data_IF_563239562492
#
_entry.id   IF_563239562492
#
_cell.length_a   1.000
_cell.length_b   1.000
_cell.length_c   1.000
_cell.angle_alpha   90.00
_cell.angle_beta   90.00
_cell.angle_gamma   90.00
#
_symmetry.space_group_name_H-M   'P 1'
#
loop_
_entity.id
_entity.type
_entity.pdbx_description
1 polymer ?
#
# COMPACT_ATOMS: atom_id res chain seq x y z
N UNK A 1 -4.81 20.16 -23.67
CA UNK A 1 -5.54 20.92 -22.62
C UNK A 1 -4.20 21.02 -21.45
N UNK A 2 -4.50 21.85 -20.92
CA UNK A 2 -3.52 21.87 -19.48
C UNK A 2 -4.15 21.24 -18.58
N UNK A 3 -3.42 20.63 -17.70
CA UNK A 3 -3.99 19.70 -17.00
C UNK A 3 -4.00 21.22 -15.45
N UNK A 4 -5.33 20.83 -14.94
CA UNK A 4 -5.83 21.74 -13.99
C UNK A 4 -4.97 21.72 -12.24
N UNK A 5 -3.82 22.91 -12.83
CA UNK A 5 -2.87 22.75 -11.27
C UNK A 5 -3.47 23.12 -9.72
N UNK A 6 -3.57 22.35 -8.94
CA UNK A 6 -4.26 22.71 -7.76
C UNK A 6 -3.69 23.86 -7.06
N UNK A 7 -2.68 23.97 -7.63
CA UNK A 7 -2.08 25.68 -6.69
C UNK A 7 -2.63 27.36 -7.16
N UNK A 8 -4.00 27.03 -8.00
CA UNK A 8 -4.59 28.19 -8.46
C UNK A 8 -5.74 28.76 -7.19
N UNK A 9 -5.33 27.98 -6.23
CA UNK A 9 -6.52 28.77 -5.11
C UNK A 9 -6.14 28.73 -3.91
N UNK A 10 -5.44 28.53 -3.04
CA UNK A 10 -5.49 28.23 -1.77
C UNK A 10 -6.24 27.92 -0.52
N UNK A 11 -7.24 28.77 -0.87
CA UNK A 11 -8.39 29.34 0.16
C UNK A 11 -9.25 27.68 -0.04
N UNK A 12 -9.53 27.26 -1.41
CA UNK A 12 -10.48 26.19 -2.36
C UNK A 12 -9.80 24.52 -1.69
N UNK A 13 -8.39 25.27 -1.50
CA UNK A 13 -7.63 23.85 -1.13
C UNK A 13 -7.31 23.36 0.09
N UNK A 14 -7.61 24.99 0.75
CA UNK A 14 -7.68 24.89 2.79
C UNK A 14 -9.18 24.19 2.99
N UNK A 15 -9.86 24.12 2.25
CA UNK A 15 -11.27 23.79 2.37
C UNK A 15 -11.41 22.61 2.04
N UNK A 16 -11.18 21.89 1.03
CA UNK A 16 -10.92 20.93 0.71
C UNK A 16 -10.50 19.52 1.85
N UNK A 17 -8.93 20.30 2.29
CA UNK A 17 -8.47 19.42 2.70
C UNK A 17 -9.26 19.26 4.29
N UNK A 18 -9.15 20.32 4.79
CA UNK A 18 -10.23 20.42 6.07
C UNK A 18 -11.33 19.65 6.48
N UNK A 19 -11.94 19.66 4.73
CA UNK A 19 -13.04 18.82 5.01
C UNK A 19 -12.97 17.13 4.52
N UNK A 20 -11.91 17.12 4.14
CA UNK A 20 -10.79 15.46 4.44
C UNK A 20 -10.45 15.09 5.49
N UNK A 21 -10.10 15.74 6.47
CA UNK A 21 -9.55 15.85 7.91
C UNK A 21 -10.72 15.55 8.78
N UNK A 22 -11.73 16.46 8.65
CA UNK A 22 -13.02 16.52 9.20
C UNK A 22 -13.30 14.74 8.90
N UNK A 23 -13.87 14.26 7.55
CA UNK A 23 -14.22 12.89 7.65
C UNK A 23 -13.40 12.19 7.82
N UNK A 24 -12.03 12.18 7.93
CA UNK A 24 -11.39 10.84 8.67
C UNK A 24 -11.31 10.82 10.25
N UNK A 25 -11.53 12.18 10.54
CA UNK A 25 -11.67 12.09 12.02
C UNK A 25 -12.98 11.04 13.21
N UNK A 26 -14.71 11.71 11.72
CA UNK A 26 -16.08 10.86 11.85
C UNK A 26 -15.69 9.44 11.80
N UNK A 27 -14.79 8.82 10.35
CA UNK A 27 -14.30 7.90 9.85
C UNK A 27 -13.99 7.11 11.42
N UNK A 28 -13.02 7.85 11.99
CA UNK A 28 -12.32 6.84 12.98
C UNK A 28 -12.80 6.82 14.27
N UNK A 29 -13.48 7.94 14.47
CA UNK A 29 -14.48 7.69 15.77
C UNK A 29 -15.76 6.32 15.90
N UNK A 30 -16.47 6.07 14.37
CA UNK A 30 -17.26 5.26 13.84
C UNK A 30 -16.98 4.01 14.12
N UNK A 31 -15.48 3.44 13.32
CA UNK A 31 -14.31 2.61 13.44
C UNK A 31 -13.99 2.13 14.81
N UNK A 32 -14.06 3.01 15.88
CA UNK A 32 -13.65 2.74 17.34
C UNK A 32 -14.43 1.98 17.39
N UNK A 33 -15.76 2.01 17.33
CA UNK A 33 -17.20 0.60 17.48
C UNK A 33 -16.68 -0.70 17.53
N UNK A 34 -15.87 -0.72 15.96
CA UNK A 34 -15.13 -2.15 16.05
C UNK A 34 -14.22 -2.19 16.84
N UNK A 35 -13.72 -1.60 17.62
CA UNK A 35 -12.97 -2.35 18.93
C UNK A 35 -13.56 -3.07 20.02
N UNK A 36 -15.34 -2.97 20.03
CA UNK A 36 -15.80 -3.44 20.92
C UNK A 36 -16.39 -4.73 20.22
N UNK A 37 -16.62 -5.29 19.35
CA UNK A 37 -16.68 -6.48 18.51
C UNK A 37 -15.91 -8.16 18.84
N UNK A 38 -15.00 -7.93 19.73
CA UNK A 38 -14.30 -8.72 20.45
C UNK A 38 -14.98 -9.66 22.06
N UNK A 39 -15.81 -8.40 22.14
CA UNK A 39 -16.66 -8.44 23.27
C UNK A 39 -18.05 -9.03 22.91
N UNK A 40 -18.25 -9.23 21.79
CA UNK A 40 -19.28 -10.03 21.20
C UNK A 40 -19.30 -11.41 21.04
N UNK A 41 -18.04 -11.57 20.57
CA UNK A 41 -17.60 -13.54 20.06
C UNK A 41 -17.82 -13.94 21.31
N UNK A 42 -18.26 -13.99 22.33
CA UNK A 42 -18.36 -15.01 23.34
C UNK A 42 -19.75 -15.61 22.94
N UNK A 43 -20.85 -14.64 23.12
CA UNK A 43 -22.08 -14.49 22.88
C UNK A 43 -22.85 -15.29 21.60
N UNK A 44 -21.88 -14.37 20.67
CA UNK A 44 -22.31 -14.37 19.31
C UNK A 44 -21.51 -15.75 18.22
N UNK A 45 -20.25 -15.70 18.50
CA UNK A 45 -19.31 -16.29 18.18
C UNK A 45 -18.52 -15.78 16.40
N UNK A 46 -17.49 -15.92 16.32
CA UNK A 46 -16.27 -15.26 15.28
C UNK A 46 -17.30 -15.15 14.09
N UNK A 47 -17.96 -16.07 13.64
CA UNK A 47 -18.56 -15.89 11.93
C UNK A 47 -19.83 -14.40 12.09
N UNK A 48 -20.91 -14.71 12.61
CA UNK A 48 -21.71 -13.47 12.40
C UNK A 48 -21.23 -11.97 13.22
N UNK A 49 -20.37 -11.99 14.15
CA UNK A 49 -19.55 -10.50 14.81
C UNK A 49 -18.31 -10.28 14.01
N UNK A 50 -17.81 -11.37 12.57
CA UNK A 50 -16.90 -10.53 12.09
C UNK A 50 -17.86 -10.44 10.51
N UNK A 51 -18.68 -11.17 10.29
CA UNK A 51 -19.51 -10.70 9.04
C UNK A 51 -20.36 -9.23 9.35
N UNK A 52 -21.11 -8.68 10.44
CA UNK A 52 -21.80 -7.70 10.95
C UNK A 52 -20.34 -6.73 11.17
N UNK A 53 -19.34 -6.67 11.35
CA UNK A 53 -17.90 -5.72 11.70
C UNK A 53 -17.84 -5.70 9.94
N UNK A 54 -17.81 -6.19 9.07
CA UNK A 54 -17.51 -6.45 7.63
C UNK A 54 -18.36 -5.65 7.05
N UNK A 55 -20.01 -5.49 7.51
CA UNK A 55 -20.47 -4.65 7.04
C UNK A 55 -20.78 -3.53 7.54
N UNK A 56 -20.66 -3.76 8.98
CA UNK A 56 -20.55 -1.92 9.35
C UNK A 56 -19.00 -0.79 8.66
N UNK A 57 -18.29 -1.71 8.40
CA UNK A 57 -17.09 -1.16 7.81
C UNK A 57 -17.06 -0.98 6.41
N UNK A 58 -17.26 -1.69 5.73
CA UNK A 58 -17.39 -1.68 4.22
C UNK A 58 -18.98 -0.49 3.72
N UNK A 59 -20.12 -0.93 4.55
CA UNK A 59 -21.04 0.27 4.01
C UNK A 59 -21.55 1.23 4.85
N UNK A 60 -21.29 0.56 6.30
CA UNK A 60 -22.18 2.38 7.36
C UNK A 60 -20.85 3.04 7.24
N UNK A 61 -19.84 2.63 7.72
CA UNK A 61 -18.74 3.89 7.90
C UNK A 61 -18.94 4.45 6.58
N UNK A 62 -18.46 4.08 5.17
CA UNK A 62 -18.24 4.58 3.93
C UNK A 62 -19.65 5.60 3.62
N UNK A 63 -20.51 5.29 4.48
CA UNK A 63 -22.19 5.91 3.57
C UNK A 63 -22.36 7.04 4.48
N UNK A 64 -22.18 7.00 6.27
CA UNK A 64 -22.21 8.19 6.60
C UNK A 64 -21.17 9.35 6.91
N UNK A 65 -19.83 8.27 6.75
CA UNK A 65 -18.92 9.82 6.16
C UNK A 65 -18.84 10.01 4.57
N UNK A 66 -19.94 9.74 3.45
CA UNK A 66 -20.10 10.67 2.42
C UNK A 66 -18.75 10.38 1.44
N UNK A 67 -18.18 9.04 1.57
CA UNK A 67 -17.01 8.72 0.79
C UNK A 67 -17.52 8.14 -0.73
N UNK A 68 -18.53 7.52 -0.40
CA UNK A 68 -19.30 7.00 -1.95
C UNK A 68 -20.65 7.56 -2.02
N UNK A 69 -20.80 8.44 -3.14
CA UNK A 69 -22.28 8.48 -3.17
C UNK A 69 -22.83 7.06 -4.13
N UNK A 70 -23.98 6.52 -2.86
CA UNK A 70 -24.46 5.21 -3.33
C UNK A 70 -25.30 4.83 -4.42
N UNK A 71 -25.92 5.72 -4.84
CA UNK A 71 -26.99 6.01 -6.49
C UNK A 71 -25.57 5.27 -7.76
N UNK A 72 -23.99 6.06 -7.51
CA UNK A 72 -23.59 5.80 -8.50
C UNK A 72 -22.80 4.35 -8.80
N UNK A 73 -23.07 3.46 -7.29
CA UNK A 73 -22.50 2.15 -7.61
C UNK A 73 -23.73 1.16 -7.81
N UNK A 74 -24.83 1.52 -7.47
CA UNK A 74 -26.35 1.36 -8.01
C UNK A 74 -26.35 0.99 -9.19
N UNK A 75 -26.33 2.37 -10.03
CA UNK A 75 -26.45 2.53 -11.23
C UNK A 75 -25.33 1.65 -11.93
N UNK A 76 -24.21 1.09 -11.45
CA UNK A 76 -23.28 0.35 -12.39
C UNK A 76 -23.86 -1.19 -12.33
N UNK A 77 -24.23 -1.42 -11.05
CA UNK A 77 -24.46 -2.82 -10.94
C UNK A 77 -25.97 -3.15 -11.80
N UNK A 78 -27.06 -2.36 -11.34
CA UNK A 78 -28.31 -2.14 -12.80
C UNK A 78 -27.60 -2.22 -13.96
N UNK A 79 -26.88 -1.09 -14.37
CA UNK A 79 -26.15 -1.32 -16.05
C UNK A 79 -25.78 -3.00 -15.93
N UNK A 80 -24.91 -3.26 -15.13
CA UNK A 80 -23.79 -4.51 -15.46
C UNK A 80 -24.82 -5.85 -15.94
N UNK A 81 -25.85 -5.70 -14.59
CA UNK A 81 -26.94 -6.84 -14.42
C UNK A 81 -27.86 -7.13 -16.17
N UNK A 82 -28.65 -5.40 -16.34
CA UNK A 82 -29.53 -4.86 -17.40
C UNK A 82 -28.17 -5.72 -18.60
N UNK A 83 -27.40 -5.03 -19.05
CA UNK A 83 -26.38 -5.70 -20.50
C UNK A 83 -25.89 -7.05 -20.11
N UNK A 84 -26.11 -7.51 -18.95
CA UNK A 84 -26.03 -9.28 -19.31
C UNK A 84 -27.10 -10.43 -19.53
N UNK A 85 -28.42 -9.63 -18.89
CA UNK A 85 -29.59 -10.05 -19.40
C UNK A 85 -29.85 -9.87 -21.25
N UNK A 86 -29.77 -8.99 -21.49
CA UNK A 86 -29.68 -8.44 -22.84
C UNK A 86 -29.52 -9.39 -24.01
N UNK A 87 -28.10 -9.73 -23.56
CA UNK A 87 -27.78 -10.99 -24.66
C UNK A 87 -27.99 -12.22 -24.77
N UNK A 88 -29.55 -12.32 -24.53
CA UNK A 88 -29.70 -13.89 -23.83
C UNK A 88 -31.28 -14.26 -24.24
N UNK A 89 -31.73 -13.67 -25.92
CA UNK A 89 -32.99 -13.71 -26.49
C UNK A 89 -33.18 -13.38 -27.84
N UNK A 90 -32.69 -15.08 -28.42
CA UNK A 90 -33.30 -15.61 -29.67
C UNK A 90 -33.42 -16.59 -29.53
N UNK A 91 -34.07 -17.92 -30.57
CA UNK A 91 -35.39 -17.62 -30.31
C UNK A 91 -36.45 -18.56 -30.52
N UNK A 92 -37.95 -18.46 -30.28
CA UNK A 92 -38.72 -19.59 -30.09
C UNK A 92 -39.76 -19.10 -31.24
N UNK A 93 -40.83 -20.58 -31.56
CA UNK A 93 -42.12 -20.67 -32.49
C UNK A 93 -41.12 -20.56 -34.05
N UNK A 94 -41.69 -21.53 -35.30
CA UNK A 94 -42.60 -22.46 -35.13
C UNK A 94 -42.67 -23.42 -35.97
N UNK A 95 -43.49 -24.55 -36.30
CA UNK A 95 -43.77 -25.30 -37.40
C UNK A 95 -43.79 -27.10 -37.33
N UNK A 96 -44.73 -27.87 -37.52
CA UNK A 96 -45.09 -29.30 -37.36
C UNK A 96 -45.54 -29.34 -38.81
N UNK A 97 -45.58 -30.74 -39.83
CA UNK A 97 -44.97 -32.08 -39.69
C UNK A 97 -44.40 -32.73 -41.07
N UNK A 98 -43.56 -33.72 -40.70
CA UNK A 98 -43.32 -34.71 -41.83
C UNK A 98 -42.67 -35.88 -41.41
N UNK A 99 -43.06 -37.31 -41.59
CA UNK A 99 -43.15 -38.54 -42.05
C UNK A 99 -42.16 -39.20 -41.30
N UNK A 100 -42.24 -40.19 -40.91
CA UNK A 100 -41.73 -41.57 -39.94
C UNK A 100 -40.42 -42.14 -40.67
N UNK A 101 -39.79 -41.97 -41.83
CA UNK A 101 -38.41 -42.25 -42.20
C UNK A 101 -37.39 -41.23 -41.33
N UNK A 102 -37.72 -40.14 -40.51
CA UNK A 102 -36.81 -39.16 -39.79
C UNK A 102 -35.88 -39.85 -38.81
N UNK A 103 -37.29 -41.04 -37.69
CA UNK A 103 -37.23 -40.12 -36.53
C UNK A 103 -35.67 -41.22 -35.50
N UNK A 104 -35.18 -42.24 -36.47
CA UNK A 104 -33.88 -42.52 -36.07
C UNK A 104 -32.70 -41.76 -36.13
N UNK A 105 -32.42 -40.83 -37.69
CA UNK A 105 -32.09 -39.69 -37.74
C UNK A 105 -31.95 -38.41 -36.86
N UNK A 106 -33.32 -38.37 -36.55
CA UNK A 106 -33.89 -37.09 -35.84
C UNK A 106 -33.52 -37.24 -34.09
N UNK A 107 -33.68 -38.48 -33.92
CA UNK A 107 -33.34 -38.54 -32.44
C UNK A 107 -31.96 -38.98 -32.41
N UNK A 108 -31.16 -39.66 -33.17
CA UNK A 108 -29.55 -39.21 -33.41
C UNK A 108 -28.74 -37.85 -33.40
N UNK A 109 -29.88 -37.24 -33.98
CA UNK A 109 -29.56 -35.49 -34.14
C UNK A 109 -29.73 -35.05 -33.03
N UNK A 110 -30.85 -35.28 -32.52
CA UNK A 110 -31.49 -34.98 -31.40
C UNK A 110 -30.61 -34.96 -29.85
N UNK A 111 -30.26 -36.14 -29.75
CA UNK A 111 -29.30 -36.83 -29.00
C UNK A 111 -27.94 -35.86 -28.69
N UNK A 112 -27.18 -35.86 -30.08
CA UNK A 112 -26.35 -35.19 -30.40
C UNK A 112 -26.45 -33.81 -30.13
N UNK A 113 -27.15 -32.84 -30.42
CA UNK A 113 -28.13 -31.13 -30.53
C UNK A 113 -27.97 -31.12 -28.63
N UNK A 114 -28.65 -32.30 -28.39
CA UNK A 114 -29.09 -32.34 -26.48
C UNK A 114 -27.54 -32.50 -25.82
N UNK A 115 -26.77 -33.39 -26.37
CA UNK A 115 -25.76 -33.47 -25.10
C UNK A 115 -24.56 -32.65 -25.51
N UNK A 116 -24.79 -31.97 -26.92
CA UNK A 116 -23.70 -30.66 -27.00
C UNK A 116 -24.31 -29.20 -26.20
N UNK A 117 -25.53 -29.41 -26.40
CA UNK A 117 -26.11 -28.21 -25.42
C UNK A 117 -26.01 -28.25 -23.50
N UNK A 118 -26.16 -29.91 -23.23
CA UNK A 118 -26.18 -30.42 -21.99
C UNK A 118 -24.60 -29.86 -21.45
N UNK A 119 -23.65 -30.46 -22.52
CA UNK A 119 -22.14 -30.20 -22.10
C UNK A 119 -22.02 -29.05 -22.14
N UNK A 120 -22.21 -27.85 -22.96
CA UNK A 120 -22.07 -26.40 -23.33
C UNK A 120 -22.89 -25.48 -22.10
N UNK A 121 -23.81 -25.88 -21.32
CA UNK A 121 -24.55 -25.05 -20.15
C UNK A 121 -23.75 -25.20 -18.86
N UNK A 122 -23.04 -26.59 -18.63
CA UNK A 122 -22.20 -27.49 -17.86
C UNK A 122 -21.06 -26.77 -17.83
N UNK A 123 -20.08 -26.83 -19.14
CA UNK A 123 -19.06 -26.04 -19.03
C UNK A 123 -18.75 -24.26 -18.59
N UNK A 124 -20.08 -23.26 -19.24
CA UNK A 124 -20.77 -22.33 -19.27
C UNK A 124 -20.94 -22.48 -17.44
N UNK A 125 -21.66 -22.96 -16.82
CA UNK A 125 -22.15 -23.26 -15.44
C UNK A 125 -20.64 -23.00 -14.67
N UNK A 126 -19.45 -23.90 -15.01
CA UNK A 126 -18.23 -24.27 -14.72
C UNK A 126 -17.10 -22.81 -14.86
N UNK A 127 -17.65 -22.71 -16.21
CA UNK A 127 -15.78 -21.67 -16.11
C UNK A 127 -16.38 -20.25 -16.27
N UNK A 128 -18.02 -20.01 -16.30
CA UNK A 128 -18.01 -18.49 -16.22
C UNK A 128 -18.02 -17.73 -14.66
N UNK A 129 -18.21 -18.87 -13.47
CA UNK A 129 -18.06 -18.38 -11.91
C UNK A 129 -16.39 -18.81 -11.83
N UNK A 130 -15.49 -19.43 -12.69
CA UNK A 130 -14.46 -19.14 -12.26
C UNK A 130 -13.45 -18.06 -12.65
N UNK A 131 -13.74 -17.55 -14.16
CA UNK A 131 -14.29 -16.22 -14.77
C UNK A 131 -14.11 -15.24 -13.60
N UNK A 132 -15.36 -15.40 -13.44
CA UNK A 132 -15.80 -14.08 -12.34
C UNK A 132 -14.83 -14.24 -11.23
N UNK A 133 -14.67 -15.19 -10.59
CA UNK A 133 -13.45 -15.75 -9.34
C UNK A 133 -12.49 -14.85 -9.99
N UNK A 134 -11.99 -14.74 -10.91
CA UNK A 134 -10.47 -14.39 -11.40
C UNK A 134 -10.40 -13.34 -11.80
N UNK A 135 -11.35 -12.71 -12.45
CA UNK A 135 -12.22 -11.16 -12.32
C UNK A 135 -11.68 -10.25 -10.79
N UNK A 136 -12.34 -11.44 -10.13
CA UNK A 136 -12.60 -10.10 -9.10
C UNK A 136 -11.20 -10.08 -8.26
N UNK A 137 -10.45 -11.61 -8.06
CA UNK A 137 -9.26 -11.75 -7.92
C UNK A 137 -8.21 -10.42 -7.79
N UNK A 138 -8.53 -10.53 -9.48
CA UNK A 138 -7.66 -9.40 -10.08
C UNK A 138 -7.90 -8.02 -9.80
N UNK A 139 -9.24 -7.72 -9.82
CA UNK A 139 -9.65 -6.70 -8.96
C UNK A 139 -9.03 -6.19 -7.67
N UNK A 140 -9.49 -7.13 -6.70
CA UNK A 140 -8.84 -7.01 -5.43
C UNK A 140 -7.11 -6.87 -5.33
N UNK A 141 -6.63 -7.85 -5.88
CA UNK A 141 -5.13 -7.31 -6.19
C UNK A 141 -4.64 -5.88 -6.91
N UNK A 142 -5.61 -4.68 -7.77
CA UNK A 142 -4.98 -4.16 -7.92
C UNK A 142 -5.39 -3.23 -7.16
N UNK A 143 -6.48 -2.94 -6.42
CA UNK A 143 -6.89 -2.39 -5.63
C UNK A 143 -5.73 -2.16 -4.32
N UNK A 144 -5.51 -3.46 -4.07
CA UNK A 144 -4.53 -3.95 -3.00
C UNK A 144 -2.98 -3.35 -3.07
N UNK A 145 -2.41 -3.00 -4.93
CA UNK A 145 -1.47 -2.49 -4.92
C UNK A 145 -1.67 -1.02 -4.94
N UNK A 146 -2.41 -0.35 -5.25
CA UNK A 146 -3.24 1.14 -5.27
C UNK A 146 -2.81 2.04 -3.90
N UNK A 147 -3.92 1.23 -2.86
CA UNK A 147 -3.56 0.91 -1.60
C UNK A 147 -2.59 1.09 -0.56
N UNK A 148 -1.86 2.03 -0.48
CA UNK A 148 -0.71 1.73 0.73
C UNK A 148 -1.10 1.63 2.19
N UNK A 149 -1.91 2.08 2.66
CA UNK A 149 -2.01 2.19 3.85
C UNK A 149 -2.53 0.44 4.54
N UNK A 150 -3.42 -0.11 3.72
CA UNK A 150 -4.02 -1.13 3.80
C UNK A 150 -2.49 -2.64 3.75
N UNK A 151 -2.06 -2.06 2.83
CA UNK A 151 -1.18 -3.27 2.17
C UNK A 151 0.13 -2.76 3.46
N UNK A 152 0.65 -2.17 4.13
CA UNK A 152 1.65 -2.14 5.10
C UNK A 152 0.68 -2.56 6.47
N UNK A 153 -0.40 -2.70 6.74
CA UNK A 153 -1.14 -2.99 7.96
C UNK A 153 -1.42 -4.42 7.63
N UNK A 154 -1.90 -4.60 6.68
CA UNK A 154 -1.88 -6.59 6.41
C UNK A 154 -0.54 -6.96 6.60
N UNK A 155 0.79 -6.30 5.71
CA UNK A 155 1.80 -6.91 5.95
C UNK A 155 2.66 -6.61 7.78
N UNK A 156 2.38 -5.41 8.24
CA UNK A 156 2.25 -5.34 9.45
C UNK A 156 1.62 -6.91 10.42
N UNK A 157 0.30 -7.58 9.87
CA UNK A 157 -0.21 -8.10 10.70
C UNK A 157 0.16 -9.34 10.82
N UNK A 158 0.46 -9.97 9.14
CA UNK A 158 0.98 -11.31 9.02
C UNK A 158 2.71 -11.22 9.60
N UNK A 159 3.46 -10.33 9.63
CA UNK A 159 4.77 -10.60 10.51
C UNK A 159 4.43 -10.65 11.67
N UNK A 160 3.57 -9.91 12.16
CA UNK A 160 3.45 -10.02 13.22
C UNK A 160 2.56 -11.81 14.00
N UNK A 161 1.83 -12.33 13.44
CA UNK A 161 1.37 -13.59 13.90
C UNK A 161 2.72 -14.58 13.34
N UNK A 162 3.51 -14.03 12.23
CA UNK A 162 4.79 -15.81 11.92
C UNK A 162 5.18 -15.27 12.93
N UNK A 163 6.15 -14.09 13.82
CA UNK A 163 6.63 -14.19 15.08
C UNK A 163 6.09 -14.82 16.53
N UNK A 164 4.94 -14.54 16.19
CA UNK A 164 3.89 -14.58 17.70
C UNK A 164 3.65 -16.59 17.19
N UNK A 165 4.00 -17.30 16.09
CA UNK A 165 3.83 -18.56 15.83
C UNK A 165 5.42 -19.09 16.49
N UNK A 166 6.74 -18.23 16.01
CA UNK A 166 7.77 -18.61 16.56
C UNK A 166 8.12 -18.60 17.91
N UNK A 167 7.64 -17.77 18.62
CA UNK A 167 8.21 -16.99 19.74
C UNK A 167 6.97 -17.72 21.22
N UNK A 168 5.70 -17.43 20.72
CA UNK A 168 4.68 -17.35 22.13
C UNK A 168 3.46 -17.82 21.05
N UNK A 169 3.27 -19.07 20.86
CA UNK A 169 2.31 -19.68 20.30
C UNK A 169 0.92 -20.29 20.72
N UNK A 170 1.10 -19.93 22.06
CA UNK A 170 -0.04 -19.69 22.83
C UNK A 170 -0.99 -18.27 23.47
N UNK A 171 -0.05 -17.46 23.23
CA UNK A 171 -0.92 -15.92 23.13
C UNK A 171 -1.53 -15.69 22.64
N UNK A 172 -2.83 -16.33 22.22
CA UNK A 172 -4.04 -15.82 21.32
C UNK A 172 -4.15 -14.07 21.58
N UNK A 173 -3.92 -13.55 19.88
CA UNK A 173 -4.47 -11.99 19.35
C UNK A 173 -3.28 -11.02 20.01
N UNK A 174 -2.36 -11.87 20.12
CA UNK A 174 -1.22 -10.58 20.83
C UNK A 174 -0.30 -9.76 19.55
N UNK A 175 -0.49 -10.40 18.41
CA UNK A 175 -0.06 -9.85 17.42
C UNK A 175 -1.04 -8.30 17.09
N UNK A 176 -2.55 -8.05 17.28
CA UNK A 176 -3.17 -7.52 17.24
C UNK A 176 -3.21 -6.22 18.22
N UNK A 177 -2.95 -6.57 19.19
CA UNK A 177 -2.91 -5.93 20.32
C UNK A 177 -2.04 -4.74 20.61
N UNK A 178 -0.47 -5.83 19.87
CA UNK A 178 0.89 -4.99 20.02
C UNK A 178 0.73 -3.92 18.62
N UNK A 179 0.06 -4.06 17.38
CA UNK A 179 -0.14 -3.39 16.25
C UNK A 179 -0.65 -2.32 16.77
N UNK A 180 -1.90 -2.50 17.08
CA UNK A 180 -3.08 -1.24 17.99
C UNK A 180 -2.13 -0.44 19.13
N UNK A 181 -1.24 -0.91 19.67
CA UNK A 181 -0.27 -0.40 20.80
C UNK A 181 0.59 0.71 20.08
N UNK A 182 1.54 -0.16 19.24
CA UNK A 182 2.73 0.57 18.17
C UNK A 182 1.71 1.92 17.56
N UNK A 183 0.90 1.35 17.09
CA UNK A 183 -0.34 2.15 16.16
C UNK A 183 -0.20 3.73 16.70
N UNK A 184 -1.40 4.00 18.16
CA UNK A 184 -1.47 4.34 19.11
C UNK A 184 -0.07 5.81 19.50
N UNK A 185 0.90 4.72 19.47
CA UNK A 185 2.40 5.14 20.18
C UNK A 185 3.15 5.90 18.88
N UNK A 186 2.83 5.25 17.56
CA UNK A 186 3.51 6.17 16.46
C UNK A 186 2.73 7.45 16.19
N UNK A 187 0.90 7.63 16.48
CA UNK A 187 0.19 8.60 16.34
C UNK A 187 0.42 9.36 17.71
N UNK A 188 0.25 9.47 18.92
CA UNK A 188 0.76 9.63 19.60
C UNK A 188 2.66 10.87 19.43
N UNK A 189 3.25 10.24 19.03
CA UNK A 189 4.64 10.68 18.56
C UNK A 189 4.80 11.53 17.75
N UNK A 190 3.90 11.55 16.49
CA UNK A 190 3.24 12.27 15.65
C UNK A 190 2.55 13.10 15.81
N UNK A 191 1.37 13.71 16.59
CA UNK A 191 0.51 14.67 17.50
C UNK A 191 1.44 15.47 17.83
N UNK A 192 2.30 14.85 18.82
CA UNK A 192 3.35 15.74 20.09
C UNK A 192 4.39 16.67 19.25
N UNK A 193 5.26 15.89 17.97
CA UNK A 193 6.56 16.25 17.52
C UNK A 193 5.65 17.20 16.44
N UNK A 194 4.56 16.65 15.21
CA UNK A 194 4.61 17.56 14.22
C UNK A 194 3.51 18.95 14.75
N UNK A 195 4.28 19.81 15.13
CA UNK A 195 3.89 21.16 15.52
C UNK A 195 3.00 22.09 14.36
N UNK A 196 2.24 21.70 13.81
CA UNK A 196 1.16 22.17 12.87
C UNK A 196 1.18 23.85 13.35
N UNK A 197 1.48 24.85 13.81
CA UNK A 197 1.30 26.34 14.19
C UNK A 197 1.29 27.02 13.21
N UNK A 198 1.21 26.92 12.24
CA UNK A 198 1.64 28.01 10.77
C UNK A 198 -0.25 28.19 10.00
N UNK A 199 -1.47 27.85 10.36
CA UNK A 199 -2.62 27.90 10.03
C UNK A 199 -4.05 28.45 11.15
N UNK A 200 -3.19 29.49 12.40
CA UNK A 200 -4.59 29.97 13.25
C UNK A 200 -4.49 31.58 12.52
N UNK A 201 -3.62 32.23 11.95
CA UNK A 201 -3.84 33.91 11.72
C UNK A 201 -4.33 34.09 10.62
N UNK A 202 -6.05 33.63 10.44
CA UNK A 202 -6.97 33.98 9.67
C UNK A 202 -8.46 33.71 10.32
N UNK A 203 -8.44 33.68 11.69
CA UNK A 203 -9.78 33.75 12.23
C UNK A 203 -10.32 34.85 12.48
N UNK A 204 -11.41 35.11 11.58
CA UNK A 204 -11.73 37.41 12.21
C UNK A 204 -12.29 37.65 13.08
N UNK A 205 -12.79 36.56 13.31
CA UNK A 205 -14.05 36.33 14.96
C UNK A 205 -13.76 35.62 15.74
N UNK A 206 -14.02 35.93 16.78
CA UNK A 206 -14.56 35.35 17.85
C UNK A 206 -15.19 34.06 18.31
N UNK A 207 -16.29 33.78 17.70
CA UNK A 207 -17.03 32.25 17.19
C UNK A 207 -16.05 31.27 16.41
N UNK A 208 -15.53 31.71 15.07
CA UNK A 208 -14.63 31.40 14.69
C UNK A 208 -13.32 30.51 15.09
N UNK A 209 -12.95 31.19 16.33
CA UNK A 209 -11.92 31.05 17.28
C UNK A 209 -12.32 30.15 17.94
N UNK A 210 -13.41 30.79 18.77
CA UNK A 210 -13.94 29.46 19.48
C UNK A 210 -14.38 27.66 19.13
N UNK A 211 -14.92 28.02 17.76
CA UNK A 211 -14.83 27.08 17.31
C UNK A 211 -13.86 26.23 16.77
N UNK A 212 -12.65 26.42 16.56
CA UNK A 212 -11.70 25.77 16.02
C UNK A 212 -11.05 25.12 17.56
N UNK A 213 -10.72 26.15 18.46
CA UNK A 213 -10.75 25.55 19.51
C UNK A 213 -10.90 24.62 20.15
N UNK A 214 -12.42 24.60 20.13
CA UNK A 214 -13.19 23.67 20.92
C UNK A 214 -13.07 22.30 19.53
N UNK A 215 -13.34 22.18 18.52
CA UNK A 215 -12.54 21.11 17.55
C UNK A 215 -11.21 20.81 17.92
N UNK A 216 -10.42 21.10 18.16
CA UNK A 216 -9.02 21.16 18.53
C UNK A 216 -8.63 20.45 20.11
N UNK A 217 -9.92 21.04 21.06
CA UNK A 217 -10.11 20.15 22.54
C UNK A 217 -10.01 18.82 21.68
N UNK A 218 -11.83 18.63 21.53
CA UNK A 218 -12.56 17.59 21.18
C UNK A 218 -11.56 16.55 20.77
N UNK A 219 -10.75 16.92 19.40
CA UNK A 219 -9.91 16.11 18.43
C UNK A 219 -8.74 15.27 19.55
N UNK A 220 -8.06 16.47 20.25
CA UNK A 220 -7.15 16.07 21.27
C UNK A 220 -7.27 14.98 22.56
N UNK A 221 -8.76 15.51 22.99
CA UNK A 221 -9.33 14.60 24.34
C UNK A 221 -9.88 12.72 23.91
N UNK A 222 -10.88 13.21 22.60
CA UNK A 222 -10.93 11.95 21.78
C UNK A 222 -9.42 11.19 21.58
N UNK A 223 -8.13 11.57 21.12
CA UNK A 223 -7.27 11.09 21.14
C UNK A 223 -6.59 10.44 22.52
N UNK A 224 -6.66 10.99 23.78
CA UNK A 224 -6.69 10.68 24.85
C UNK A 224 -7.69 9.82 25.19
N UNK A 225 -8.75 9.50 25.19
CA UNK A 225 -9.79 8.87 25.88
C UNK A 225 -9.32 7.20 24.81
N UNK A 226 -9.08 7.14 23.46
CA UNK A 226 -8.46 6.35 22.79
C UNK A 226 -7.12 5.58 23.26
N UNK A 227 -6.47 6.61 23.43
CA UNK A 227 -5.27 5.95 23.72
C UNK A 227 -5.19 5.39 25.76
N UNK A 228 -6.21 5.62 26.30
CA UNK A 228 -6.55 5.53 27.30
C UNK A 228 -6.70 3.92 27.74
N UNK A 229 -7.89 3.80 26.77
CA UNK A 229 -8.81 2.94 26.49
C UNK A 229 -7.79 1.36 25.94
N UNK A 230 -7.01 2.05 24.84
CA UNK A 230 -5.72 1.23 24.49
C UNK A 230 -4.41 0.23 25.58
N UNK A 231 -4.38 1.73 26.72
CA UNK A 231 -3.89 1.22 27.55
C UNK A 231 -3.95 0.14 28.43
N UNK A 232 -5.42 0.37 28.44
CA UNK A 232 -6.17 -0.46 29.81
C UNK A 232 -6.54 -1.65 28.98
N UNK A 233 -7.03 -1.83 27.98
CA UNK A 233 -7.19 -3.16 26.84
C UNK A 233 -6.03 -3.94 27.14
N UNK A 234 -4.83 -3.10 27.22
CA UNK A 234 -3.76 -3.78 26.86
C UNK A 234 -3.38 -4.40 28.46
N UNK A 235 -3.33 -3.79 29.48
CA UNK A 235 -2.83 -4.00 31.06
C UNK A 235 -3.92 -5.62 31.25
N UNK A 236 -4.79 -5.17 30.80
CA UNK A 236 -6.35 -6.65 31.25
C UNK A 236 -5.62 -7.55 30.53
N UNK A 237 -5.04 -7.76 29.16
CA UNK A 237 -5.22 -8.71 28.39
C UNK A 237 -3.63 -9.71 28.98
N UNK A 238 -2.72 -9.22 29.38
CA UNK A 238 -1.04 -9.05 29.81
C UNK A 238 -1.03 -9.36 30.76
N UNK A 239 -2.38 -9.39 31.68
CA UNK A 239 -2.50 -9.60 32.96
C UNK A 239 -1.68 -10.77 33.78
N UNK A 240 -2.05 -12.01 32.62
CA UNK A 240 -1.44 -13.48 32.87
C UNK A 240 -0.09 -14.23 32.29
N UNK A 241 0.00 -13.44 31.06
CA UNK A 241 0.98 -14.05 30.15
C UNK A 241 1.92 -12.52 29.81
N UNK A 242 3.27 -12.84 30.03
CA UNK A 242 4.32 -11.65 29.84
C UNK A 242 4.63 -12.12 28.59
N UNK A 243 4.81 -10.68 27.39
CA UNK A 243 5.29 -11.34 25.88
C UNK A 243 6.46 -10.85 26.15
N UNK A 244 7.34 -12.09 25.39
CA UNK A 244 9.22 -11.73 25.67
C UNK A 244 9.39 -11.51 24.52
N UNK A 245 10.75 -10.93 25.36
CA UNK A 245 11.57 -9.67 24.82
C UNK A 245 11.88 -9.83 23.40
N UNK A 246 11.91 -10.63 22.78
CA UNK A 246 12.22 -11.17 21.05
C UNK A 246 11.15 -10.60 20.27
N UNK A 247 10.05 -10.87 21.01
CA UNK A 247 8.54 -10.78 20.28
C UNK A 247 8.54 -9.35 20.10
N UNK A 248 8.95 -8.84 21.35
CA UNK A 248 8.28 -7.15 21.59
C UNK A 248 9.53 -6.32 20.35
N UNK A 249 10.85 -6.63 20.91
CA UNK A 249 11.79 -6.37 19.98
C UNK A 249 11.84 -6.24 18.43
N UNK A 250 11.84 -7.67 17.86
CA UNK A 250 11.31 -7.58 16.70
C UNK A 250 10.60 -7.33 15.79
N UNK A 251 8.80 -7.25 16.65
CA UNK A 251 7.95 -6.74 16.40
C UNK A 251 7.67 -5.19 16.35
N UNK A 252 8.28 -4.49 17.15
CA UNK A 252 8.94 -2.84 17.09
C UNK A 252 9.48 -2.91 16.13
N UNK A 253 11.22 -3.62 15.52
CA UNK A 253 11.58 -2.82 14.67
C UNK A 253 11.00 -3.37 13.64
N UNK A 254 9.98 -3.77 13.50
CA UNK A 254 9.21 -4.52 11.92
C UNK A 254 8.29 -3.27 11.79
N UNK A 255 7.98 -2.68 12.49
CA UNK A 255 6.89 -1.87 12.56
C UNK A 255 7.15 -0.39 12.31
N UNK A 256 7.99 0.11 12.71
CA UNK A 256 9.27 1.40 12.59
C UNK A 256 10.00 1.36 11.58
N UNK A 257 9.99 0.49 10.70
CA UNK A 257 11.14 0.27 9.26
C UNK A 257 9.94 0.43 8.55
N UNK A 258 8.41 -0.20 8.59
CA UNK A 258 7.38 0.13 7.73
C UNK A 258 6.51 0.64 7.73
N UNK A 259 6.33 1.53 9.22
CA UNK A 259 5.91 2.41 9.29
C UNK A 259 5.98 3.68 8.78
N UNK A 260 7.10 4.03 8.52
CA UNK A 260 8.74 4.86 8.03
C UNK A 260 8.41 4.86 6.50
N UNK A 261 7.48 6.41 6.13
CA UNK A 261 8.08 6.24 4.95
C UNK A 261 9.27 7.06 4.28
N UNK A 262 10.25 6.09 4.00
CA UNK A 262 11.56 6.64 3.44
C UNK A 262 11.47 8.07 2.33
N UNK A 263 12.54 8.60 2.05
CA UNK A 263 12.45 9.96 1.26
C UNK A 263 13.62 10.09 0.73
N UNK A 264 14.75 9.70 1.15
CA UNK A 264 16.00 9.87 0.67
C UNK A 264 16.63 11.31 1.59
N UNK A 265 16.08 11.85 2.50
CA UNK A 265 16.54 13.46 3.44
C UNK A 265 16.44 12.87 5.21
N UNK A 266 16.60 11.45 5.66
CA UNK A 266 16.62 10.90 6.78
C UNK A 266 17.90 11.38 7.56
N UNK A 267 18.49 11.62 8.60
CA UNK A 267 19.54 11.41 8.76
C UNK A 267 20.35 9.85 8.70
N UNK A 268 19.76 9.11 8.36
CA UNK A 268 20.83 7.94 8.16
C UNK A 268 21.46 8.14 7.18
N UNK A 269 20.80 8.89 5.83
CA UNK A 269 20.99 9.07 4.66
C UNK A 269 22.30 9.89 4.96
N UNK A 270 22.40 10.69 5.56
CA UNK A 270 23.58 11.60 5.91
C UNK A 270 24.76 11.06 6.81
N UNK A 271 24.39 10.28 7.57
CA UNK A 271 25.51 9.62 7.92
C UNK A 271 26.36 8.64 7.45
N UNK A 272 25.02 7.71 6.37
CA UNK A 272 25.60 6.63 5.49
C UNK A 272 27.01 8.07 4.18
N UNK A 273 26.17 9.12 3.81
CA UNK A 273 27.27 10.11 3.07
C UNK A 273 27.87 10.66 3.71
N UNK A 274 28.40 10.22 5.38
CA UNK A 274 29.80 10.73 5.62
C UNK A 274 30.68 9.81 5.79
N UNK A 275 30.51 8.25 5.35
CA UNK A 275 31.35 7.04 5.28
C UNK A 275 31.55 7.20 4.15
N UNK A 276 31.20 8.09 2.93
CA UNK A 276 32.17 8.27 1.71
C UNK A 276 32.54 6.73 1.08
N UNK A 277 31.25 6.03 1.09
CA UNK A 277 31.42 4.41 0.57
C UNK A 277 31.53 4.65 -1.18
N UNK A 278 32.50 4.31 -1.42
CA UNK A 278 32.73 4.33 -3.30
C UNK A 278 32.12 3.24 -3.79
N UNK A 279 31.61 2.26 -3.38
CA UNK A 279 30.53 1.70 -4.20
C UNK A 279 29.15 2.01 -4.60
N UNK A 280 28.31 3.25 -2.96
CA UNK A 280 27.36 3.59 -3.81
C UNK A 280 27.50 5.28 -4.71
N UNK A 281 28.59 5.78 -5.76
CA UNK A 281 28.54 6.23 -6.51
C UNK A 281 27.92 8.02 -5.86
N UNK A 282 27.39 8.39 -4.96
CA UNK A 282 27.08 9.27 -4.01
C UNK A 282 25.35 9.07 -4.35
N UNK A 283 24.72 7.85 -4.38
CA UNK A 283 23.42 7.95 -4.16
C UNK A 283 22.66 7.26 -2.95
N UNK A 284 23.34 7.93 -1.91
CA UNK A 284 23.27 7.24 -0.77
C UNK A 284 21.57 7.40 -0.19
N UNK A 285 21.13 8.62 -0.96
CA UNK A 285 19.23 9.27 -1.14
C UNK A 285 18.63 8.10 -1.57
N UNK A 286 18.81 7.16 -2.39
CA UNK A 286 18.41 6.05 -3.25
C UNK A 286 18.60 4.92 -2.81
N UNK A 287 19.75 4.29 -2.84
CA UNK A 287 20.66 3.00 -1.94
C UNK A 287 20.06 2.66 -0.80
N UNK A 288 20.04 3.68 0.37
CA UNK A 288 19.85 3.45 2.07
C UNK A 288 18.34 3.16 1.89
N UNK A 289 17.22 4.20 1.54
CA UNK A 289 16.04 4.23 1.50
C UNK A 289 15.20 2.70 1.25
N UNK A 290 16.06 2.11 -0.45
CA UNK A 290 15.71 0.53 -1.34
C UNK A 290 16.29 -0.33 0.35
N UNK A 291 17.29 -0.14 0.43
CA UNK A 291 17.96 -1.23 1.72
C UNK A 291 17.53 -1.63 2.89
N UNK A 292 16.52 -0.66 3.05
CA UNK A 292 15.89 -0.64 4.65
C UNK A 292 14.39 -1.23 3.70
N UNK A 293 14.07 -0.83 3.09
CA UNK A 293 12.99 -1.46 2.69
C UNK A 293 12.82 -3.24 2.43
N UNK A 294 14.50 -3.15 1.75
CA UNK A 294 14.49 -4.56 1.69
C UNK A 294 14.49 -5.20 3.08
N UNK A 295 15.18 -5.14 4.21
CA UNK A 295 15.16 -5.26 5.87
C UNK A 295 13.73 -6.32 6.28
N UNK A 296 12.31 -5.47 5.82
CA UNK A 296 11.14 -6.17 6.63
C UNK A 296 10.87 -7.40 5.71
N UNK A 297 11.23 -7.95 4.15
CA UNK A 297 11.25 -8.58 3.41
C UNK A 297 12.22 -10.02 3.44
N UNK A 298 13.41 -9.47 3.89
CA UNK A 298 14.17 -10.47 4.21
C UNK A 298 13.81 -11.21 6.10
N UNK A 299 13.52 -10.29 6.91
CA UNK A 299 12.87 -10.43 8.44
C UNK A 299 11.87 -11.64 7.83
N UNK A 300 10.97 -11.44 7.11
CA UNK A 300 10.11 -12.13 6.82
C UNK A 300 10.15 -13.66 6.34
N UNK A 301 11.46 -13.42 5.18
CA UNK A 301 11.75 -14.08 4.51
C UNK A 301 12.32 -15.46 6.01
N UNK A 302 13.35 -15.08 6.72
CA UNK A 302 13.99 -15.75 7.67
C UNK A 302 12.93 -16.48 8.55
N UNK A 303 11.76 -15.51 9.48
CA UNK A 303 10.47 -15.93 10.19
C UNK A 303 9.83 -17.05 9.52
N UNK A 304 9.11 -16.69 8.26
CA UNK A 304 8.69 -17.33 7.51
C UNK A 304 8.95 -18.83 7.29
N UNK A 305 10.46 -19.01 6.65
CA UNK A 305 10.99 -20.49 6.54
C UNK A 305 10.88 -21.23 7.65
N UNK A 306 11.12 -20.56 9.10
CA UNK A 306 11.11 -21.12 10.54
C UNK A 306 9.54 -21.67 11.01
N UNK A 307 8.96 -21.26 10.25
CA UNK A 307 7.41 -20.97 10.07
C UNK A 307 6.62 -22.16 9.84
N UNK A 308 6.99 -22.43 8.46
CA UNK A 308 6.47 -22.97 7.02
C UNK A 308 6.02 -24.72 7.81
N UNK A 309 6.84 -25.23 8.50
CA UNK A 309 6.44 -26.86 9.57
C UNK A 309 5.18 -26.72 10.17
N UNK A 310 4.92 -25.66 10.79
CA UNK A 310 3.51 -25.69 11.47
C UNK A 310 2.39 -24.95 11.09
N UNK A 311 2.95 -23.70 10.39
CA UNK A 311 1.67 -23.61 9.57
C UNK A 311 1.75 -22.61 8.27
N UNK A 312 2.21 -23.81 7.41
CA UNK A 312 2.45 -23.45 5.79
C UNK A 312 0.90 -22.59 5.33
N UNK A 313 0.42 -22.12 5.89
CA UNK A 313 -1.36 -21.78 5.12
C UNK A 313 -1.51 -19.85 6.00
N UNK A 314 -0.67 -19.83 6.74
CA UNK A 314 0.30 -18.26 7.19
C UNK A 314 1.43 -17.75 6.45
N UNK A 315 2.40 -19.03 6.06
CA UNK A 315 3.13 -18.89 5.21
C UNK A 315 3.36 -17.95 3.77
N UNK A 316 2.02 -19.17 3.44
CA UNK A 316 1.53 -18.83 1.66
C UNK A 316 1.04 -17.01 1.71
N UNK A 317 0.15 -17.02 3.07
CA UNK A 317 -0.33 -15.45 3.40
C UNK A 317 0.66 -14.79 2.94
N UNK A 318 1.56 -14.88 3.85
CA UNK A 318 3.45 -13.82 3.80
C UNK A 318 3.98 -13.63 2.59
N UNK A 319 4.00 -14.95 2.32
CA UNK A 319 5.11 -15.06 0.75
C UNK A 319 4.16 -14.20 -0.54
N UNK A 320 2.59 -13.92 -0.34
CA UNK A 320 2.09 -12.92 -0.96
C UNK A 320 2.41 -11.70 -0.35
N UNK A 321 1.73 -11.26 0.55
CA UNK A 321 1.70 -10.15 1.12
C UNK A 321 3.20 -9.03 1.69
N UNK A 322 3.79 -10.32 2.24
CA UNK A 322 5.21 -9.58 2.82
C UNK A 322 6.62 -10.00 1.71
N UNK A 323 6.41 -10.81 1.00
CA UNK A 323 7.44 -11.26 -0.35
C UNK A 323 7.25 -10.69 -1.18
N UNK A 324 5.76 -11.22 -2.09
CA UNK A 324 5.70 -11.05 -3.65
C UNK A 324 5.64 -9.41 -3.84
N UNK A 325 4.25 -9.31 -3.10
CA UNK A 325 3.87 -7.80 -2.89
C UNK A 325 5.19 -6.59 -2.69
N UNK A 326 5.83 -6.78 -1.92
CA UNK A 326 6.94 -5.61 -1.62
C UNK A 326 7.98 -6.06 -2.77
N UNK A 327 8.29 -7.36 -2.79
CA UNK A 327 9.65 -7.63 -4.35
C UNK A 327 9.11 -6.98 -5.09
N UNK A 328 7.88 -7.00 -5.58
CA UNK A 328 7.52 -6.82 -7.10
C UNK A 328 7.49 -5.05 -7.24
N UNK A 329 7.20 -4.20 -6.30
CA UNK A 329 7.41 -3.27 -5.33
C UNK A 329 8.54 -1.93 -5.64
N UNK A 330 9.49 -2.93 -5.11
CA UNK A 330 10.97 -2.10 -5.34
C UNK A 330 11.92 -3.08 -6.31
N UNK A 331 11.43 -4.01 -7.36
CA UNK A 331 12.09 -4.85 -8.13
C UNK A 331 11.67 -3.38 -9.11
N UNK A 332 10.17 -2.77 -9.24
CA UNK A 332 9.86 -1.42 -10.51
C UNK A 332 10.52 -0.80 -9.75
N UNK A 333 10.95 -0.32 -8.72
CA UNK A 333 11.21 0.95 -8.45
C UNK A 333 12.73 1.06 -8.42
N UNK A 334 13.63 -0.08 -8.15
CA UNK A 334 15.10 -0.57 -8.76
C UNK A 334 15.14 -0.44 -10.47
N UNK A 335 14.61 -0.77 -11.57
CA UNK A 335 14.41 -1.23 -12.58
C UNK A 335 14.09 0.10 -13.09
N UNK A 336 13.31 1.20 -12.73
CA UNK A 336 13.22 2.67 -12.97
C UNK A 336 14.01 4.03 -12.75
N UNK A 337 14.84 2.83 -11.77
CA UNK A 337 15.97 3.83 -11.41
C UNK A 337 17.24 3.40 -11.91
N UNK A 338 17.52 2.01 -12.61
CA UNK A 338 18.41 1.52 -13.50
C UNK A 338 18.03 2.16 -14.51
N UNK A 339 17.29 2.44 -15.66
CA UNK A 339 16.76 2.78 -16.70
C UNK A 339 17.09 4.16 -16.50
N UNK A 340 17.02 4.50 -15.83
CA UNK A 340 17.75 6.03 -15.65
C UNK A 340 18.80 6.05 -15.38
N UNK A 341 19.71 5.46 -14.52
CA UNK A 341 21.34 5.55 -14.50
C UNK A 341 22.11 4.48 -15.75
N UNK A 342 21.25 3.67 -16.69
CA UNK A 342 21.45 3.24 -17.69
C UNK A 342 22.56 3.89 -18.61
N UNK A 343 22.12 5.29 -18.64
CA UNK A 343 23.03 6.38 -19.41
C UNK A 343 24.17 7.04 -19.34
N UNK A 344 24.32 6.61 -18.08
CA UNK A 344 25.48 7.34 -16.96
C UNK A 344 26.23 6.12 -16.91
N UNK A 345 25.87 4.93 -16.65
CA UNK A 345 26.97 3.78 -16.72
C UNK A 345 27.24 3.44 -18.09
N UNK A 346 26.39 3.22 -19.15
CA UNK A 346 26.84 2.74 -20.58
C UNK A 346 27.82 3.96 -21.63
N UNK A 347 27.42 4.87 -20.95
CA UNK A 347 27.85 6.02 -21.89
C UNK A 347 29.44 7.15 -21.48
N UNK A 348 28.84 7.18 -20.19
CA UNK A 348 30.17 7.81 -18.98
C UNK A 348 30.63 6.94 -18.01
N UNK A 349 32.00 6.87 -18.39
CA UNK A 349 33.22 5.71 -17.54
C UNK A 349 33.16 6.61 -15.84
N UNK A 350 33.55 5.46 -15.29
CA UNK A 350 33.92 5.93 -13.75
C UNK A 350 35.42 6.45 -13.90
N UNK A 351 35.46 7.77 -13.15
CA UNK A 351 36.86 7.96 -12.86
C UNK A 351 38.29 7.14 -12.50
N UNK A 352 39.16 7.30 -12.83
CA UNK A 352 40.06 6.89 -11.68
C UNK A 352 40.56 7.63 -10.77
N UNK A 353 41.33 6.90 -9.60
CA UNK A 353 41.70 8.03 -8.65
C UNK A 353 42.52 9.05 -9.21
N UNK A 354 43.21 8.87 -10.27
CA UNK A 354 44.03 9.33 -10.64
C UNK A 354 43.70 11.01 -11.51
N UNK A 355 42.21 10.38 -12.14
CA UNK A 355 41.85 11.59 -12.74
C UNK A 355 41.30 12.56 -12.33
N UNK A 356 40.60 12.05 -10.57
CA UNK A 356 40.30 13.00 -9.48
C UNK A 356 41.19 13.34 -8.93
N UNK A 357 41.93 14.60 -9.33
CA UNK A 357 43.03 15.26 -8.75
C UNK A 357 42.04 15.99 -7.18
N UNK A 358 43.33 16.42 -6.37
CA UNK A 358 42.62 17.09 -5.15
C UNK A 358 41.79 18.32 -5.28
N UNK A 359 42.01 19.20 -6.80
CA UNK A 359 41.55 20.69 -7.15
C UNK A 359 40.41 20.43 -7.81
N UNK A 360 39.96 18.95 -8.33
CA UNK A 360 38.94 19.05 -9.68
C UNK A 360 37.82 19.20 -9.04
N UNK A 361 37.34 20.50 -9.42
CA UNK A 361 35.72 21.04 -9.47
C UNK A 361 34.97 20.29 -9.82
N UNK A 362 33.37 20.37 -9.75
CA UNK A 362 32.45 19.71 -10.43
C UNK A 362 31.54 21.10 -11.24
N UNK A 363 31.65 21.57 -13.02
CA UNK A 363 31.41 22.82 -13.24
C UNK A 363 29.87 22.99 -13.01
N UNK A 364 28.93 21.83 -12.11
CA UNK A 364 27.70 21.87 -12.07
C UNK A 364 27.09 22.44 -10.65
N UNK A 365 27.97 21.89 -9.56
CA UNK A 365 27.56 22.55 -8.04
C UNK A 365 28.40 23.39 -7.68
N UNK A 366 30.37 23.20 -8.43
CA UNK A 366 31.29 24.11 -8.09
C UNK A 366 31.51 23.24 -6.70
N UNK A 367 31.08 22.24 -6.56
CA UNK A 367 31.76 21.71 -5.00
C UNK A 367 33.19 20.48 -5.59
N UNK A 368 34.08 20.33 -4.73
CA UNK A 368 35.07 19.06 -4.72
C UNK A 368 34.14 18.15 -5.14
N UNK A 369 34.99 17.02 -6.44
CA UNK A 369 34.53 15.88 -6.99
C UNK A 369 35.65 15.11 -6.33
N UNK A 370 35.01 13.95 -5.42
CA UNK A 370 35.85 13.02 -4.60
C UNK A 370 35.21 11.48 -5.44
N UNK A 371 34.45 11.44 -6.46
CA UNK A 371 34.55 10.11 -6.95
C UNK A 371 33.10 10.75 -8.28
N UNK A 372 33.51 10.55 -9.78
CA UNK A 372 32.87 10.85 -10.71
C UNK A 372 32.56 10.25 -11.74
N UNK A 373 31.89 10.87 -12.68
CA UNK A 373 31.75 10.61 -14.60
C UNK A 373 32.32 11.67 -15.17
N UNK A 374 33.24 10.53 -16.13
CA UNK A 374 33.45 10.99 -17.30
C UNK A 374 33.26 10.97 -18.35
N UNK A 375 32.61 12.15 -19.17
CA UNK A 375 31.37 11.59 -20.17
C UNK A 375 32.23 11.61 -21.45
N UNK A 376 31.96 11.32 -23.03
CA UNK A 376 32.70 10.86 -24.15
C UNK A 376 33.47 11.65 -24.44
N UNK A 377 33.48 13.22 -23.91
CA UNK A 377 34.02 14.46 -24.21
C UNK A 377 34.98 15.03 -23.67
N UNK A 378 35.41 13.93 -22.66
CA UNK A 378 36.61 14.26 -21.30
C UNK A 378 36.27 15.07 -20.33
N UNK A 379 35.00 15.62 -20.13
CA UNK A 379 34.18 16.16 -18.92
C UNK A 379 34.32 15.50 -17.60
N UNK A 380 34.57 16.14 -16.73
CA UNK A 380 34.67 15.42 -14.76
C UNK A 380 32.99 15.99 -14.61
N UNK A 381 32.64 15.11 -13.71
CA UNK A 381 30.76 15.35 -13.01
C UNK A 381 30.92 14.95 -11.73
N UNK A 382 30.28 14.91 -10.81
CA UNK A 382 29.80 14.44 -9.43
C UNK A 382 28.91 13.64 -10.75
N UNK A 383 28.36 12.30 -10.08
CA UNK A 383 27.31 11.06 -10.73
C UNK A 383 26.07 11.85 -10.86
N UNK A 384 25.82 12.64 -9.35
CA UNK A 384 24.68 12.92 -9.18
C UNK A 384 24.00 14.23 -9.78
N UNK A 385 24.78 14.93 -9.84
CA UNK A 385 24.86 16.02 -11.19
C UNK A 385 24.94 15.76 -12.39
N UNK A 386 25.61 15.12 -13.09
CA UNK A 386 25.68 14.77 -14.68
C UNK A 386 24.18 14.32 -14.40
N UNK A 387 23.44 13.20 -13.93
CA UNK A 387 22.30 12.67 -13.93
C UNK A 387 21.80 13.85 -13.67
N UNK A 388 21.50 14.62 -13.28
CA UNK A 388 20.23 15.74 -13.23
C UNK A 388 20.03 16.57 -14.67
N UNK A 389 21.44 16.89 -14.94
CA UNK A 389 21.20 17.60 -16.66
C UNK A 389 20.86 16.72 -17.51
N UNK A 390 21.34 15.28 -17.27
CA UNK A 390 20.86 13.97 -18.41
C UNK A 390 19.36 14.18 -18.47
N UNK A 391 18.66 14.28 -17.48
CA UNK A 391 17.38 14.52 -17.45
C UNK A 391 16.66 16.00 -18.19
N UNK A 392 17.38 16.65 -18.45
CA UNK A 392 17.22 17.49 -19.13
C UNK A 392 17.47 18.35 -20.41
N UNK A 393 18.91 17.55 -20.60
CA UNK A 393 19.56 17.63 -22.12
C UNK A 393 20.26 16.39 -22.06
N UNK A 394 20.45 16.01 -23.36
CA UNK A 394 21.34 14.86 -23.65
C UNK A 394 22.49 15.34 -24.06
N UNK A 395 22.56 16.67 -23.82
CA UNK A 395 24.48 17.38 -23.89
C UNK A 395 25.37 17.43 -22.89
N UNK A 396 26.61 17.55 -22.50
CA UNK A 396 27.51 17.88 -22.11
C UNK A 396 27.18 19.35 -21.31
N UNK A 397 27.15 19.14 -20.21
CA UNK A 397 27.03 20.87 -19.63
C UNK A 397 28.02 21.71 -20.32
N UNK A 398 29.07 21.65 -20.07
CA UNK A 398 30.39 22.46 -20.46
C UNK A 398 30.44 22.55 -21.86
N UNK A 399 30.66 21.57 -22.90
CA UNK A 399 30.82 21.82 -24.25
C UNK A 399 29.97 21.62 -25.18
N UNK A 400 28.77 20.83 -24.64
CA UNK A 400 27.20 21.01 -25.40
C UNK A 400 26.96 19.93 -26.42
N UNK A 401 28.38 19.14 -26.80
CA UNK A 401 28.05 18.29 -26.98
C UNK A 401 27.21 16.90 -26.75
N UNK A 402 26.55 15.77 -27.67
CA UNK A 402 25.40 14.68 -27.29
C UNK A 402 26.76 14.16 -26.58
N UNK A 403 25.80 13.17 -25.48
CA UNK A 403 26.19 12.33 -24.67
C UNK A 403 26.32 10.91 -24.80
#
# INVERSE_FOLDING_TARGET
MPLPSPYRNPGRWRAVVFQQEVRHGTAGCLLSVVLLAPLLVPEWGVAPVGALVLVYSCVLVPAVTNYYSFSRLLIRLARALIHGWSKGRSAVHTGLVASLGWVVVWVAHWTQVFLWHVLSMVVRALVVPLVVVGCILQLLHRLYLTFHGPRTTSNQVVFFLLVQQLVTPQAYLTALYFLLFYTILHYLHKALFTRHWVQTQQAREAQDLLRLMAWYITVRLGKGVAMSFVLVMFTLQFSHVEPDLVYIASTFIYFVITQRKWTGNERIVSWCRALQVGLLEEEEEFWVPLLLRWLPVAASLCVGALVVPSWPLLVVVAAYTNLLVPGILLADEYLAHQARYSVLTTRCRRATPQEVAEDSMCPVCLDQVRQGRVTPCGHLYHASCLRKCLLLSPLCPLCKQTI
#
